data_IF_407661259073
#
_entry.id   IF_407661259073
#
_cell.length_a   1.000
_cell.length_b   1.000
_cell.length_c   1.000
_cell.angle_alpha   90.00
_cell.angle_beta   90.00
_cell.angle_gamma   90.00
#
_symmetry.space_group_name_H-M   'P 1'
#
loop_
_entity.id
_entity.type
_entity.pdbx_description
1 polymer ?
#
# COMPACT_ATOMS: atom_id res chain seq x y z
N UNK A 1 -10.59 -9.40 -3.07
CA UNK A 1 -9.63 -8.28 -3.19
C UNK A 1 -8.68 -9.24 -2.63
N UNK A 2 -9.21 -10.27 -1.62
CA UNK A 2 -7.85 -11.06 -1.37
C UNK A 2 -7.71 -12.23 -1.93
N UNK A 3 -7.71 -12.69 -2.40
CA UNK A 3 -7.27 -13.79 -4.40
C UNK A 3 -6.77 -13.12 -4.99
N UNK A 4 -7.30 -11.66 -5.17
CA UNK A 4 -6.68 -11.15 -6.02
C UNK A 4 -4.95 -10.62 -5.77
N UNK A 5 -5.50 -9.92 -4.79
CA UNK A 5 -4.10 -9.72 -3.86
C UNK A 5 -2.89 -10.70 -3.80
N UNK A 6 -3.60 -12.16 -3.86
CA UNK A 6 -2.33 -13.17 -3.19
C UNK A 6 -2.15 -13.31 -1.78
N UNK A 7 -3.24 -12.61 -1.02
CA UNK A 7 -3.24 -13.14 0.48
C UNK A 7 -4.14 -14.60 0.50
N UNK A 8 -5.08 -14.48 -0.03
CA UNK A 8 -5.96 -15.96 -0.04
C UNK A 8 -5.80 -16.52 -1.50
N UNK A 9 -5.78 -18.06 -1.24
CA UNK A 9 -5.14 -18.98 -2.67
C UNK A 9 -6.29 -18.87 -3.36
N UNK A 10 -6.85 -19.22 -4.36
CA UNK A 10 -7.86 -19.17 -5.32
C UNK A 10 -8.19 -21.11 -4.89
N UNK A 11 -8.93 -22.15 -4.61
CA UNK A 11 -9.29 -23.18 -5.11
C UNK A 11 -9.48 -23.94 -6.24
N UNK A 12 -9.76 -23.05 -7.66
CA UNK A 12 -9.41 -23.37 -9.01
C UNK A 12 -9.68 -21.76 -9.72
N UNK A 13 -9.53 -22.39 -10.89
CA UNK A 13 -9.17 -20.94 -11.57
C UNK A 13 -8.43 -20.03 -11.98
N UNK A 14 -8.22 -18.99 -12.61
CA UNK A 14 -6.92 -18.04 -12.40
C UNK A 14 -7.24 -16.84 -12.80
N UNK A 15 -6.19 -15.71 -12.21
CA UNK A 15 -6.87 -14.60 -11.97
C UNK A 15 -5.91 -13.86 -13.03
N UNK A 16 -6.17 -12.76 -13.98
CA UNK A 16 -5.34 -12.34 -14.82
C UNK A 16 -5.70 -10.72 -14.74
N UNK A 17 -4.19 -10.15 -14.64
CA UNK A 17 -4.31 -8.15 -14.87
C UNK A 17 -3.48 -8.22 -15.90
N UNK A 18 -3.55 -7.23 -16.59
CA UNK A 18 -2.92 -7.48 -18.43
C UNK A 18 -2.57 -8.35 -18.86
N UNK A 19 -3.43 -9.53 -19.03
CA UNK A 19 -2.86 -10.93 -19.70
C UNK A 19 -1.90 -11.27 -19.04
N UNK A 20 -1.59 -11.01 -17.89
CA UNK A 20 -0.63 -11.64 -16.94
C UNK A 20 -1.16 -12.35 -15.75
N UNK A 21 -0.52 -13.91 -15.58
CA UNK A 21 -0.99 -14.01 -14.13
C UNK A 21 -0.50 -13.24 -12.76
N UNK A 22 -1.56 -13.68 -11.71
CA UNK A 22 -1.54 -12.06 -10.65
C UNK A 22 -0.76 -12.95 -9.62
N UNK A 23 -0.56 -14.04 -10.00
CA UNK A 23 0.97 -14.77 -9.10
C UNK A 23 2.14 -14.29 -9.05
N UNK A 24 2.37 -14.12 -10.60
CA UNK A 24 3.85 -13.12 -10.52
C UNK A 24 3.66 -11.60 -10.27
N UNK A 25 2.44 -10.95 -10.08
CA UNK A 25 2.63 -8.97 -9.83
C UNK A 25 2.18 -9.02 -8.41
N UNK A 26 2.16 -9.66 -7.53
CA UNK A 26 1.76 -9.26 -6.18
C UNK A 26 2.40 -7.47 -5.82
N UNK A 27 3.47 -7.56 -6.06
CA UNK A 27 3.75 -5.46 -6.06
C UNK A 27 3.22 -4.84 -6.49
N UNK A 28 2.32 -4.97 -7.92
CA UNK A 28 1.31 -3.86 -8.87
C UNK A 28 0.21 -3.65 -8.15
N UNK A 29 -0.65 -4.56 -6.77
CA UNK A 29 -1.25 -3.66 -6.31
C UNK A 29 -1.65 -3.86 -4.90
N UNK A 30 -1.93 -2.41 -4.12
CA UNK A 30 -2.00 -2.13 -3.21
C UNK A 30 -3.15 -2.68 -2.39
N UNK A 31 -3.42 -3.15 -1.53
CA UNK A 31 -4.64 -3.55 -0.43
C UNK A 31 -4.93 -2.71 0.34
N UNK A 32 -5.88 -1.92 0.86
CA UNK A 32 -6.73 -1.60 2.30
C UNK A 32 -7.83 -2.47 2.75
N UNK A 33 -7.65 -3.56 3.32
CA UNK A 33 -8.71 -4.18 4.22
C UNK A 33 -9.94 -3.07 4.24
N UNK A 34 -11.01 -4.01 4.62
CA UNK A 34 -12.48 -2.99 4.77
C UNK A 34 -12.35 -3.05 5.99
N UNK A 35 -11.63 -3.58 6.93
CA UNK A 35 -11.16 -3.18 8.47
C UNK A 35 -9.64 -2.29 8.46
N UNK A 36 -9.41 -1.61 8.24
CA UNK A 36 -8.14 -0.79 8.39
C UNK A 36 -7.57 -0.98 9.64
N UNK A 37 -6.41 -1.64 10.22
CA UNK A 37 -5.94 -1.89 11.22
C UNK A 37 -4.51 -0.55 11.52
N UNK A 38 -4.39 0.32 12.34
CA UNK A 38 -3.28 1.43 12.62
C UNK A 38 -2.21 0.64 13.59
N UNK A 39 -1.28 1.39 13.22
CA UNK A 39 -0.43 0.96 14.55
C UNK A 39 -0.21 2.51 15.60
N UNK A 40 -1.18 2.09 16.87
CA UNK A 40 -1.41 3.17 17.64
C UNK A 40 -0.52 4.34 17.83
N UNK A 41 1.01 3.19 18.33
CA UNK A 41 1.96 4.02 18.50
C UNK A 41 2.52 4.52 17.31
N UNK A 42 2.21 4.95 16.59
CA UNK A 42 2.93 5.17 15.15
C UNK A 42 1.92 6.83 14.69
N UNK A 43 2.68 7.66 14.24
CA UNK A 43 2.32 9.11 13.80
C UNK A 43 1.76 8.82 12.32
N UNK A 44 0.70 9.55 11.76
CA UNK A 44 0.80 9.30 10.05
C UNK A 44 1.76 9.16 9.46
N UNK A 45 2.73 10.17 9.99
CA UNK A 45 4.01 10.33 8.69
C UNK A 45 4.94 9.43 8.85
N UNK A 46 4.98 8.47 10.34
CA UNK A 46 5.65 7.58 10.72
C UNK A 46 5.54 6.06 10.30
N UNK A 47 3.99 5.93 9.85
CA UNK A 47 3.35 4.94 8.89
C UNK A 47 3.67 5.27 7.78
N UNK A 48 3.71 6.13 7.36
CA UNK A 48 3.82 6.15 5.88
C UNK A 48 5.21 6.09 5.16
N UNK A 49 6.11 6.54 6.11
CA UNK A 49 7.78 6.60 5.76
C UNK A 49 7.59 5.09 5.97
N UNK A 50 6.95 4.06 6.90
CA UNK A 50 7.45 2.60 7.26
C UNK A 50 6.95 1.88 6.25
N UNK A 51 5.61 2.35 5.39
CA UNK A 51 5.28 1.66 4.47
C UNK A 51 6.13 1.85 2.85
N UNK A 52 6.05 3.29 2.88
CA UNK A 52 7.46 3.27 1.72
C UNK A 52 8.77 2.71 1.68
N UNK A 53 9.30 2.84 2.65
CA UNK A 53 10.73 1.75 2.72
C UNK A 53 10.21 0.30 2.41
N UNK A 54 8.90 -0.58 3.13
CA UNK A 54 9.08 -1.74 2.79
C UNK A 54 8.41 -2.46 1.18
N UNK A 55 7.65 -0.98 0.38
CA UNK A 55 7.93 -1.09 -1.04
C UNK A 55 8.86 -0.53 -1.39
N UNK A 56 10.45 -0.33 -1.07
CA UNK A 56 11.63 0.12 -1.35
C UNK A 56 11.94 1.47 -2.18
N UNK A 57 11.03 1.87 -1.81
CA UNK A 57 10.98 3.82 -2.21
C UNK A 57 12.20 4.68 -1.66
N UNK A 58 12.84 5.09 -2.67
CA UNK A 58 13.78 6.46 -2.41
C UNK A 58 13.37 7.14 -1.59
N UNK A 59 14.05 7.42 -0.27
CA UNK A 59 13.97 8.38 0.62
C UNK A 59 13.44 9.91 0.48
N UNK A 60 14.38 10.15 -0.81
CA UNK A 60 14.08 11.58 -1.50
C UNK A 60 12.51 11.50 -2.63
N UNK A 61 12.30 10.69 -2.89
CA UNK A 61 11.22 10.48 -3.18
C UNK A 61 9.87 10.50 -2.39
N UNK A 62 10.05 9.52 -1.60
CA UNK A 62 8.71 9.04 -0.43
C UNK A 62 8.83 9.87 0.63
N UNK A 63 9.80 11.10 0.98
CA UNK A 63 9.13 12.23 1.63
C UNK A 63 8.52 13.27 0.95
N UNK A 64 9.10 13.50 -0.34
CA UNK A 64 8.20 14.25 -1.75
C UNK A 64 6.63 13.86 -1.42
N UNK A 65 6.56 12.28 -1.43
CA UNK A 65 5.33 11.64 -2.06
C UNK A 65 4.36 12.08 -1.05
N UNK A 66 4.92 12.05 0.51
CA UNK A 66 4.12 12.12 1.74
C UNK A 66 3.66 13.33 2.11
N UNK A 67 4.56 14.24 1.48
CA UNK A 67 4.36 15.80 1.49
C UNK A 67 2.99 16.12 0.30
N UNK A 68 3.16 15.48 -0.36
CA UNK A 68 1.76 15.64 -1.42
C UNK A 68 0.72 15.08 -0.87
N UNK A 69 0.52 14.03 -0.40
CA UNK A 69 -0.23 13.10 0.30
C UNK A 69 -0.57 13.80 1.33
N UNK A 70 -0.35 13.99 2.41
CA UNK A 70 -0.42 15.09 3.30
C UNK A 70 -1.40 15.93 2.99
N UNK A 71 -1.08 16.87 1.87
CA UNK A 71 -1.89 17.69 1.26
C UNK A 71 -2.99 17.71 0.86
N UNK A 72 -2.74 16.62 0.06
CA UNK A 72 -4.37 16.42 -0.74
C UNK A 72 -5.22 15.76 0.53
N UNK A 73 -5.08 15.51 1.26
CA UNK A 73 -5.81 14.52 2.29
C UNK A 73 -6.51 15.72 3.13
N UNK A 74 -5.60 16.61 2.79
CA UNK A 74 -5.80 17.94 4.39
C UNK A 74 -5.27 17.46 5.77
N UNK A 75 -4.28 16.92 5.82
CA UNK A 75 -3.47 16.59 6.65
C UNK A 75 -2.18 16.66 7.39
N UNK A 76 -1.53 18.31 6.74
CA UNK A 76 -0.37 18.63 6.31
C UNK A 76 -0.14 19.51 7.69
N UNK A 77 -1.04 20.06 8.70
CA UNK A 77 -1.02 20.19 10.22
C UNK A 77 -1.13 19.46 11.04
N UNK A 78 -1.39 18.33 10.78
CA UNK A 78 -1.86 17.23 12.02
C UNK A 78 -0.22 16.37 12.00
N UNK A 79 0.70 16.85 12.86
CA UNK A 79 1.77 15.93 13.22
C UNK A 79 1.68 15.27 14.57
#
# INVERSE_FOLDING_TARGET
MKMITGILQQDSGMIKLNNKEMTKMKKAVGYLPQYPTFYEWMRVKESLIFMGQLFEIPDKTLQQRIKELLHTVGLENNE
#
